data_IF_578309876112
#
_entry.id   IF_578309876112
#
_cell.length_a   1.000
_cell.length_b   1.000
_cell.length_c   1.000
_cell.angle_alpha   90.00
_cell.angle_beta   90.00
_cell.angle_gamma   90.00
#
_symmetry.space_group_name_H-M   'P 1'
#
loop_
_entity.id
_entity.type
_entity.pdbx_description
1 polymer ?
#
# COMPACT_ATOMS: atom_id res chain seq x y z
N UNK A 1 29.13 -50.26 0.32
CA UNK A 1 28.08 -50.74 -0.07
C UNK A 1 26.95 -49.50 0.49
N UNK A 2 25.92 -49.05 -0.51
CA UNK A 2 24.99 -48.13 -0.28
C UNK A 2 24.84 -47.01 0.43
N UNK A 3 24.98 -45.98 -0.54
CA UNK A 3 23.54 -45.46 -1.53
C UNK A 3 23.47 -44.13 -1.20
N UNK A 4 24.12 -43.22 -1.24
CA UNK A 4 24.00 -41.76 -1.55
C UNK A 4 22.49 -41.25 -2.27
N UNK A 5 21.63 -40.94 -1.41
CA UNK A 5 20.39 -40.40 -2.22
C UNK A 5 20.25 -39.13 -2.82
N UNK A 6 20.05 -39.37 -3.95
CA UNK A 6 19.93 -38.30 -5.05
C UNK A 6 19.06 -37.16 -4.79
N UNK A 7 19.09 -36.52 -4.23
CA UNK A 7 18.38 -34.83 -4.09
C UNK A 7 17.95 -34.26 -5.11
N UNK A 8 17.46 -34.17 -5.99
CA UNK A 8 17.04 -33.59 -6.54
C UNK A 8 16.87 -32.15 -6.51
N UNK A 9 17.97 -30.86 -7.02
CA UNK A 9 17.84 -29.51 -6.85
C UNK A 9 16.83 -29.04 -8.13
N UNK A 10 16.13 -29.02 -7.72
CA UNK A 10 14.87 -28.14 -8.86
C UNK A 10 15.81 -26.99 -8.71
N UNK A 11 16.33 -27.24 -10.13
CA UNK A 11 16.63 -25.81 -11.13
C UNK A 11 15.85 -24.81 -11.19
N UNK A 12 15.33 -23.58 -10.51
CA UNK A 12 14.25 -23.27 -11.25
C UNK A 12 14.94 -21.76 -11.86
N UNK A 13 14.46 -21.87 -13.01
CA UNK A 13 15.31 -20.96 -14.48
C UNK A 13 14.82 -19.34 -13.77
N UNK A 14 16.23 -18.71 -13.97
CA UNK A 14 16.22 -17.36 -13.52
C UNK A 14 15.70 -16.91 -14.46
N UNK A 15 14.38 -16.44 -14.66
CA UNK A 15 13.53 -14.98 -15.55
C UNK A 15 14.35 -14.08 -15.69
N UNK A 16 15.43 -14.09 -16.26
CA UNK A 16 15.95 -12.68 -16.44
C UNK A 16 14.41 -11.74 -16.69
N UNK A 17 14.08 -10.98 -16.12
CA UNK A 17 12.92 -9.93 -16.51
C UNK A 17 13.98 -8.38 -16.62
N UNK A 18 15.06 -8.61 -17.64
CA UNK A 18 15.44 -7.31 -18.01
C UNK A 18 14.43 -6.20 -18.46
N UNK A 19 13.67 -5.69 -17.73
CA UNK A 19 13.00 -4.75 -18.13
C UNK A 19 13.39 -3.55 -17.54
N UNK A 20 14.28 -2.76 -18.55
CA UNK A 20 14.63 -1.48 -18.75
C UNK A 20 13.64 -0.43 -17.68
N UNK A 21 13.35 -0.06 -17.11
CA UNK A 21 13.04 1.10 -16.58
C UNK A 21 13.51 2.44 -17.17
N UNK A 22 12.98 2.93 -17.92
CA UNK A 22 13.59 3.92 -18.74
C UNK A 22 12.38 5.13 -17.74
N UNK A 23 13.85 5.41 -16.64
CA UNK A 23 13.61 6.74 -15.95
C UNK A 23 13.77 7.94 -16.69
N UNK A 24 14.34 8.48 -17.90
CA UNK A 24 14.20 9.05 -18.74
C UNK A 24 13.39 9.44 -19.16
N UNK A 25 12.75 8.59 -20.08
CA UNK A 25 11.39 8.89 -20.71
C UNK A 25 10.46 9.54 -19.80
N UNK A 26 10.89 9.21 -18.35
CA UNK A 26 9.83 9.46 -17.27
C UNK A 26 9.99 10.85 -16.47
N UNK A 27 11.70 10.94 -16.47
CA UNK A 27 11.85 12.18 -15.73
C UNK A 27 11.51 13.46 -17.43
N UNK A 28 11.51 13.09 -18.08
CA UNK A 28 11.34 14.11 -18.99
C UNK A 28 10.15 14.80 -19.20
N UNK A 29 8.86 13.36 -19.26
CA UNK A 29 7.73 13.91 -19.43
C UNK A 29 7.22 14.75 -18.31
N UNK A 30 7.75 14.48 -16.96
CA UNK A 30 7.13 15.18 -16.05
C UNK A 30 8.23 16.74 -16.16
N UNK A 31 9.61 16.49 -16.68
CA UNK A 31 9.98 18.43 -16.66
C UNK A 31 9.81 18.62 -17.77
N UNK A 32 9.27 18.37 -19.03
CA UNK A 32 8.75 18.97 -19.82
C UNK A 32 7.26 19.69 -19.92
N UNK A 33 6.63 19.19 -18.99
CA UNK A 33 4.91 19.77 -18.63
C UNK A 33 5.27 20.85 -17.70
N UNK A 34 6.30 20.55 -16.78
CA UNK A 34 6.21 21.95 -15.68
C UNK A 34 6.16 23.01 -15.83
N UNK A 35 7.46 23.03 -16.99
CA UNK A 35 7.65 24.75 -18.25
C UNK A 35 6.61 25.18 -18.82
N UNK A 36 5.09 24.17 -19.10
CA UNK A 36 4.07 24.90 -20.22
C UNK A 36 3.24 25.38 -18.80
N UNK A 37 3.23 25.10 -17.63
CA UNK A 37 2.69 25.07 -16.63
C UNK A 37 2.66 26.86 -15.73
N UNK A 38 3.71 27.34 -15.83
CA UNK A 38 4.11 28.75 -15.34
C UNK A 38 3.39 29.77 -16.15
N UNK A 39 2.54 29.36 -17.05
CA UNK A 39 1.42 30.07 -18.22
C UNK A 39 0.46 30.34 -17.94
N UNK A 40 -0.27 29.67 -17.10
CA UNK A 40 -1.46 29.53 -17.23
C UNK A 40 -2.59 29.92 -15.40
N UNK A 41 -3.02 31.27 -15.18
CA UNK A 41 -3.45 31.37 -13.56
C UNK A 41 -4.89 31.17 -13.81
N UNK A 42 -6.05 30.08 -13.86
CA UNK A 42 -6.89 29.98 -13.36
C UNK A 42 -7.39 28.77 -12.62
N UNK A 43 -8.42 29.34 -11.28
CA UNK A 43 -8.34 28.33 -10.74
C UNK A 43 -8.96 26.96 -11.02
N UNK A 44 -8.00 25.76 -11.07
CA UNK A 44 -8.29 24.66 -10.82
C UNK A 44 -7.30 23.84 -9.87
N UNK A 45 -8.30 22.78 -9.31
CA UNK A 45 -7.75 21.73 -8.60
C UNK A 45 -6.47 21.23 -9.17
N UNK A 46 -4.69 21.50 -8.43
CA UNK A 46 -4.20 21.03 -8.96
C UNK A 46 -3.80 19.65 -9.55
N UNK A 47 -3.28 19.72 -10.68
CA UNK A 47 -3.51 18.54 -11.68
C UNK A 47 -2.78 16.82 -10.63
N UNK A 48 -3.68 15.82 -10.54
CA UNK A 48 -3.30 14.88 -9.61
C UNK A 48 -2.30 14.15 -10.86
N UNK A 49 -0.92 14.22 -10.79
CA UNK A 49 -0.07 13.91 -11.36
C UNK A 49 0.20 12.70 -11.37
N UNK A 50 -0.23 11.81 -10.39
CA UNK A 50 -0.65 10.18 -9.68
C UNK A 50 -1.48 9.38 -10.90
N UNK A 51 -2.46 10.76 -11.60
CA UNK A 51 -3.54 9.63 -12.66
C UNK A 51 -2.98 9.96 -14.00
N UNK A 52 -1.67 10.60 -14.09
CA UNK A 52 -1.37 10.52 -15.53
C UNK A 52 -0.55 9.06 -16.44
N UNK A 53 -1.13 8.90 -17.74
CA UNK A 53 -1.05 7.49 -17.63
C UNK A 53 0.42 6.79 -17.65
N UNK A 54 1.43 7.57 -18.10
CA UNK A 54 2.54 7.12 -17.68
C UNK A 54 3.13 6.70 -15.67
N UNK A 55 2.13 7.54 -14.68
CA UNK A 55 2.40 7.13 -14.08
C UNK A 55 1.50 6.07 -13.05
N UNK A 56 0.91 5.49 -14.42
CA UNK A 56 -0.06 4.58 -13.46
C UNK A 56 0.44 2.83 -13.78
N UNK A 57 1.77 2.82 -14.23
CA UNK A 57 2.74 1.91 -14.38
C UNK A 57 2.68 1.08 -13.21
N UNK A 58 3.14 -0.44 -13.05
CA UNK A 58 3.35 -1.30 -12.05
C UNK A 58 4.17 -2.44 -12.32
N UNK A 59 4.46 -2.58 -10.89
CA UNK A 59 5.94 -3.81 -11.27
C UNK A 59 4.99 -5.58 -10.82
N UNK A 60 3.84 -5.55 -10.68
CA UNK A 60 2.96 -6.54 -10.81
C UNK A 60 1.86 -7.04 -11.42
N UNK A 61 1.19 -7.54 -12.29
CA UNK A 61 -0.17 -7.79 -13.04
C UNK A 61 -1.13 -7.79 -12.03
N UNK A 62 -2.19 -6.54 -11.85
CA UNK A 62 -3.44 -7.20 -10.99
C UNK A 62 -3.78 -8.57 -10.47
N UNK A 63 -3.95 -9.79 -11.07
CA UNK A 63 -4.40 -11.12 -10.74
C UNK A 63 -3.29 -11.80 -10.04
N UNK A 64 -2.24 -11.45 -10.26
CA UNK A 64 -1.24 -11.90 -8.80
C UNK A 64 -1.22 -11.26 -7.23
N UNK A 65 -1.81 -9.93 -7.33
CA UNK A 65 -1.94 -9.26 -6.33
C UNK A 65 -2.86 -9.51 -5.74
N UNK A 66 -3.80 -9.73 -6.35
CA UNK A 66 -5.24 -10.66 -5.62
C UNK A 66 -4.99 -11.98 -5.25
N UNK A 67 -4.74 -12.63 -5.70
CA UNK A 67 -4.10 -14.30 -5.04
C UNK A 67 -3.05 -13.63 -3.82
N UNK A 68 -2.25 -12.99 -3.67
CA UNK A 68 -1.47 -12.74 -2.56
C UNK A 68 -2.29 -11.90 -1.21
N UNK A 69 -3.25 -11.84 -1.26
CA UNK A 69 -4.24 -11.43 -0.38
C UNK A 69 -5.02 -12.44 0.09
N UNK A 70 -5.10 -13.86 -0.72
CA UNK A 70 -6.39 -14.53 -0.05
C UNK A 70 -5.60 -15.33 1.21
N UNK A 71 -6.39 -15.61 2.15
CA UNK A 71 -6.11 -16.27 3.40
C UNK A 71 -5.98 -17.98 2.88
N UNK A 72 -5.05 -18.60 2.80
CA UNK A 72 -4.61 -19.50 2.48
C UNK A 72 -5.27 -20.58 3.57
N UNK A 73 -6.07 -22.08 3.11
CA UNK A 73 -6.76 -22.77 3.76
C UNK A 73 -5.95 -23.58 4.76
N UNK A 74 -6.49 -23.57 5.83
CA UNK A 74 -5.92 -23.72 7.67
C UNK A 74 -4.78 -22.77 7.64
N UNK A 75 -4.78 -21.35 7.28
CA UNK A 75 -3.73 -20.69 8.12
C UNK A 75 -4.70 -19.57 8.94
N UNK A 76 -4.08 -19.69 10.16
CA UNK A 76 -4.26 -18.53 11.08
C UNK A 76 -4.34 -17.35 10.57
N UNK A 77 -5.97 -16.79 10.87
CA UNK A 77 -6.62 -15.32 10.58
C UNK A 77 -5.25 -13.94 11.04
N UNK A 78 -5.01 -14.21 12.55
CA UNK A 78 -4.42 -13.08 12.90
C UNK A 78 -3.09 -13.37 12.52
N UNK A 79 -2.38 -14.62 11.86
CA UNK A 79 -1.16 -14.90 11.56
C UNK A 79 -1.19 -13.72 10.27
N UNK A 80 -1.88 -14.48 9.38
CA UNK A 80 -2.31 -13.96 7.89
C UNK A 80 -2.08 -11.85 7.71
N UNK A 81 -2.93 -11.61 8.81
CA UNK A 81 -2.59 -10.11 9.03
C UNK A 81 -1.65 -9.74 9.95
N UNK A 82 -1.04 -10.10 10.92
CA UNK A 82 0.19 -10.00 10.78
C UNK A 82 1.28 -9.78 10.12
N UNK A 83 1.31 -11.26 8.86
CA UNK A 83 2.16 -10.94 8.18
C UNK A 83 2.38 -9.65 7.06
N UNK A 84 1.00 -9.37 6.68
CA UNK A 84 0.63 -8.16 5.95
C UNK A 84 0.75 -7.01 6.34
N UNK A 85 0.92 -6.87 7.68
CA UNK A 85 0.89 -5.77 8.68
C UNK A 85 2.30 -5.61 8.56
N UNK A 86 3.10 -6.52 8.77
CA UNK A 86 4.82 -5.77 8.85
C UNK A 86 4.93 -5.62 7.49
N UNK A 87 4.58 -6.43 6.93
CA UNK A 87 5.45 -6.23 5.30
C UNK A 87 4.24 -4.44 4.35
N UNK A 88 3.72 -4.41 4.98
CA UNK A 88 3.22 -2.83 4.42
C UNK A 88 3.51 -1.46 5.24
N UNK A 89 3.84 -1.78 6.64
CA UNK A 89 4.79 -1.27 7.71
C UNK A 89 6.06 -1.26 6.92
N UNK A 90 7.01 -1.64 6.89
CA UNK A 90 8.53 -1.87 6.46
C UNK A 90 8.63 -0.76 4.98
N UNK A 91 7.90 -1.61 4.08
CA UNK A 91 7.32 -1.22 2.74
C UNK A 91 7.30 0.24 2.98
N UNK A 92 5.65 1.17 3.51
CA UNK A 92 5.83 2.24 3.15
C UNK A 92 6.78 3.10 4.26
N UNK A 93 7.41 2.77 5.45
CA UNK A 93 8.73 3.13 5.88
C UNK A 93 9.73 3.37 5.00
N UNK A 94 10.31 2.60 4.28
CA UNK A 94 10.75 2.31 2.81
C UNK A 94 10.87 3.60 1.71
N UNK A 95 9.49 3.47 1.32
CA UNK A 95 9.25 4.37 0.01
C UNK A 95 9.23 5.61 0.88
N UNK A 96 8.69 5.97 2.26
CA UNK A 96 8.69 7.36 2.94
C UNK A 96 10.17 7.98 3.29
N UNK A 97 10.93 7.26 3.68
CA UNK A 97 12.26 6.99 3.73
C UNK A 97 13.11 7.92 2.60
N UNK A 98 13.26 7.41 1.77
CA UNK A 98 13.43 7.92 0.16
C UNK A 98 13.20 9.49 -0.39
N UNK A 99 11.79 9.76 -0.28
CA UNK A 99 11.40 11.36 0.60
C UNK A 99 11.45 12.09 1.48
N UNK A 100 11.83 11.39 2.63
CA UNK A 100 11.88 12.63 4.15
C UNK A 100 12.27 13.51 4.05
N UNK A 101 13.37 14.21 3.62
CA UNK A 101 14.15 14.99 3.24
C UNK A 101 13.32 16.32 2.60
N UNK A 102 12.69 15.99 1.71
CA UNK A 102 11.28 16.85 1.13
C UNK A 102 9.80 17.30 1.70
N UNK A 103 9.91 16.28 2.49
CA UNK A 103 8.53 16.68 3.56
C UNK A 103 9.38 17.34 4.88
N UNK A 104 8.93 18.56 4.93
CA UNK A 104 9.46 19.56 5.83
C UNK A 104 8.26 20.33 6.71
N UNK A 105 8.70 20.72 8.01
CA UNK A 105 7.49 21.83 8.70
C UNK A 105 6.98 22.32 7.92
N UNK A 106 7.71 23.21 7.19
CA UNK A 106 7.43 24.34 6.34
C UNK A 106 6.96 24.27 4.81
N UNK A 107 6.89 23.30 4.27
CA UNK A 107 6.27 22.74 3.14
C UNK A 107 4.83 21.89 3.17
N UNK A 108 5.23 21.20 4.79
CA UNK A 108 3.86 20.61 4.99
C UNK A 108 3.39 20.73 6.64
N UNK A 109 3.22 21.86 7.06
CA UNK A 109 2.58 22.28 7.94
C UNK A 109 1.69 21.33 8.74
N UNK A 110 0.67 21.13 8.19
CA UNK A 110 -0.03 19.99 8.49
C UNK A 110 -0.10 18.76 7.61
N UNK A 111 -0.75 17.99 8.19
CA UNK A 111 -0.80 16.71 7.73
C UNK A 111 -2.37 16.24 7.12
N UNK A 112 -1.36 16.28 5.76
CA UNK A 112 -2.91 16.26 4.29
C UNK A 112 -2.62 15.18 2.99
N UNK A 113 -3.85 14.78 2.81
CA UNK A 113 -4.09 13.72 1.71
C UNK A 113 -4.85 15.04 0.67
N UNK A 114 -5.23 13.72 -0.16
CA UNK A 114 -5.89 14.34 -1.46
C UNK A 114 -7.53 14.90 -1.26
N UNK A 115 -7.65 15.80 -1.73
CA UNK A 115 -9.52 17.13 -1.52
C UNK A 115 -9.15 17.55 -0.17
N UNK A 116 -7.42 18.35 0.52
CA UNK A 116 -7.36 18.76 1.40
C UNK A 116 -7.50 18.43 2.63
N UNK A 117 -8.11 16.99 2.75
CA UNK A 117 -8.15 16.15 3.84
C UNK A 117 -7.35 16.25 4.92
N UNK A 118 -7.48 17.08 6.28
CA UNK A 118 -6.39 16.78 7.65
C UNK A 118 -6.65 15.54 8.32
N UNK A 119 -5.20 15.38 8.19
CA UNK A 119 -5.61 13.96 9.39
C UNK A 119 -4.77 14.83 10.56
N UNK A 120 -5.60 13.92 12.09
CA UNK A 120 -5.18 14.69 13.35
C UNK A 120 -4.82 13.28 14.16
N UNK A 121 -3.82 14.04 14.40
CA UNK A 121 -2.76 12.53 15.34
C UNK A 121 -3.84 12.71 17.36
N UNK A 122 -3.93 11.16 17.16
CA UNK A 122 -5.14 10.98 18.70
C UNK A 122 -3.26 10.38 19.64
N UNK A 123 -3.04 10.77 20.57
CA UNK A 123 -2.43 10.66 21.62
C UNK A 123 -2.45 9.35 22.49
N UNK A 124 -2.04 9.21 23.32
CA UNK A 124 -2.35 7.97 24.36
C UNK A 124 -3.51 8.36 25.05
N UNK A 125 -3.65 9.40 25.59
CA UNK A 125 -4.61 10.33 26.20
C UNK A 125 -5.93 10.16 25.58
N UNK A 126 -5.85 9.75 24.24
CA UNK A 126 -7.38 9.96 23.46
C UNK A 126 -6.91 11.85 22.86
N UNK A 127 -6.28 12.48 22.97
CA UNK A 127 -6.21 14.00 22.65
C UNK A 127 -6.29 14.21 21.48
N UNK A 128 -6.56 15.04 20.44
CA UNK A 128 -6.69 15.42 19.55
C UNK A 128 -5.43 16.70 18.87
N UNK A 129 -4.69 15.98 17.89
CA UNK A 129 -4.01 17.20 18.13
C UNK A 129 -3.83 17.31 16.51
N UNK A 130 -2.88 18.71 15.88
CA UNK A 130 -2.54 19.32 14.92
C UNK A 130 -1.61 19.39 14.46
N UNK A 131 -1.14 18.63 14.19
CA UNK A 131 0.78 18.06 13.98
C UNK A 131 1.20 18.30 12.39
N UNK A 132 2.13 19.15 12.62
CA UNK A 132 2.91 18.66 11.00
C UNK A 132 3.22 17.53 9.93
N UNK A 133 3.51 17.11 8.73
CA UNK A 133 2.98 15.79 7.98
C UNK A 133 4.58 14.87 8.83
N UNK A 134 5.44 15.85 8.68
CA UNK A 134 7.09 14.77 9.10
C UNK A 134 7.03 14.55 10.14
N UNK A 135 6.40 15.03 10.88
CA UNK A 135 5.85 14.78 12.85
C UNK A 135 5.02 14.20 12.95
N UNK A 136 3.90 13.79 12.04
CA UNK A 136 2.75 12.98 11.97
C UNK A 136 3.30 11.56 11.67
N UNK A 137 3.89 11.69 10.77
CA UNK A 137 4.15 10.68 10.09
C UNK A 137 5.80 9.49 10.69
N UNK A 138 6.06 10.18 11.81
CA UNK A 138 7.28 9.92 12.83
C UNK A 138 6.43 9.15 14.48
N UNK A 139 5.59 9.76 14.60
CA UNK A 139 4.54 9.07 15.30
C UNK A 139 3.68 7.71 14.86
N UNK A 140 3.41 8.01 13.79
CA UNK A 140 2.91 6.75 13.08
C UNK A 140 3.79 5.40 13.00
N UNK A 141 5.34 6.07 12.72
CA UNK A 141 6.29 4.53 12.31
C UNK A 141 6.55 4.43 13.92
N UNK A 142 6.89 5.29 15.11
CA UNK A 142 7.14 5.28 15.87
C UNK A 142 5.93 4.46 16.71
N UNK A 143 4.65 4.39 16.77
CA UNK A 143 3.31 3.71 17.06
C UNK A 143 3.85 2.43 16.58
N UNK A 144 3.85 2.40 15.45
CA UNK A 144 3.68 1.03 14.15
C UNK A 144 5.08 0.43 14.93
N UNK A 145 6.24 0.65 14.94
CA UNK A 145 7.08 0.17 15.63
C UNK A 145 7.31 -0.41 16.82
N UNK A 146 6.43 -0.06 17.58
CA UNK A 146 6.57 -0.11 18.96
C UNK A 146 5.50 -1.41 19.39
N UNK A 147 4.49 -1.56 18.62
CA UNK A 147 3.05 -2.49 18.24
C UNK A 147 3.66 -3.70 17.95
N UNK A 148 3.86 -3.16 16.91
CA UNK A 148 4.55 -4.74 15.98
C UNK A 148 6.37 -5.32 16.00
N UNK A 149 6.77 -4.84 17.69
CA UNK A 149 7.83 -5.41 18.04
C UNK A 149 7.40 -5.56 19.61
N UNK A 150 6.17 -5.72 20.56
CA UNK A 150 5.75 -5.89 21.55
C UNK A 150 4.93 -7.37 21.36
N UNK A 151 5.58 -8.46 21.65
CA UNK A 151 5.58 -9.65 21.48
C UNK A 151 4.14 -10.09 22.06
N UNK A 152 3.65 -8.95 23.39
CA UNK A 152 1.90 -9.44 23.99
C UNK A 152 1.18 -9.22 22.74
N UNK A 153 1.60 -8.23 21.42
CA UNK A 153 0.51 -8.31 20.76
C UNK A 153 0.74 -8.84 19.41
N UNK A 154 1.97 -8.59 18.89
CA UNK A 154 2.95 -9.56 18.23
C UNK A 154 3.98 -10.92 18.46
N UNK A 155 2.88 -11.81 19.03
CA UNK A 155 3.57 -13.03 19.44
C UNK A 155 4.75 -13.86 18.45
N UNK A 156 5.76 -13.88 18.66
CA UNK A 156 6.62 -14.88 18.24
C UNK A 156 7.10 -16.29 18.14
N UNK A 157 6.21 -16.69 19.00
CA UNK A 157 6.61 -18.02 19.63
C UNK A 157 5.01 -18.81 19.84
N UNK A 158 5.40 -19.98 19.00
CA UNK A 158 4.12 -20.69 18.62
C UNK A 158 2.82 -21.04 20.02
N UNK A 159 3.48 -21.04 21.18
CA UNK A 159 2.65 -21.28 22.25
C UNK A 159 1.96 -20.09 23.05
N UNK A 160 2.29 -19.28 22.14
CA UNK A 160 1.49 -17.54 22.53
C UNK A 160 0.35 -17.22 21.51
N UNK A 161 -0.57 -16.75 22.09
CA UNK A 161 -1.89 -16.57 21.23
C UNK A 161 -1.59 -15.05 20.93
N UNK A 162 -2.55 -14.36 20.18
CA UNK A 162 -3.20 -13.30 19.94
C UNK A 162 -3.85 -12.78 21.10
N UNK A 163 -3.70 -11.51 21.35
CA UNK A 163 -4.98 -10.76 21.77
C UNK A 163 -6.10 -10.55 21.32
N UNK A 164 -7.05 -10.78 21.97
CA UNK A 164 -8.60 -10.58 21.28
C UNK A 164 -8.82 -9.26 20.74
N UNK A 165 -8.09 -8.31 21.08
CA UNK A 165 -8.12 -7.01 20.45
C UNK A 165 -7.24 -6.67 19.18
N UNK A 166 -6.26 -7.96 18.78
CA UNK A 166 -5.54 -7.61 17.56
C UNK A 166 -6.31 -7.04 16.44
N UNK A 167 -7.08 -8.07 16.08
CA UNK A 167 -7.71 -7.02 15.03
C UNK A 167 -8.11 -5.71 14.99
N UNK A 168 -8.43 -5.35 15.90
CA UNK A 168 -8.45 -3.75 16.54
C UNK A 168 -7.30 -2.77 16.31
N UNK A 169 -6.25 -3.41 16.87
CA UNK A 169 -5.15 -2.61 16.13
C UNK A 169 -4.66 -2.76 15.03
N UNK A 170 -4.17 -3.72 14.21
CA UNK A 170 -4.56 -3.99 13.17
C UNK A 170 -5.20 -3.13 12.12
N UNK A 171 -6.22 -3.03 12.61
CA UNK A 171 -7.06 -1.91 11.81
C UNK A 171 -6.21 -0.29 12.03
N UNK A 172 -6.33 -0.06 13.21
CA UNK A 172 -5.71 0.91 13.41
C UNK A 172 -4.38 1.22 12.91
N UNK A 173 -3.57 0.57 12.65
CA UNK A 173 -2.38 0.49 11.89
C UNK A 173 -2.26 0.87 10.70
N UNK A 174 -2.94 -0.14 10.35
CA UNK A 174 -3.20 -0.02 8.49
C UNK A 174 -3.98 1.31 7.62
N UNK A 175 -4.79 1.70 9.03
CA UNK A 175 -5.42 3.53 8.65
C UNK A 175 -4.37 4.20 9.20
N UNK A 176 -3.35 4.36 9.85
CA UNK A 176 -2.58 5.61 10.15
C UNK A 176 -1.54 5.24 8.99
N UNK A 177 -0.97 3.59 8.47
CA UNK A 177 -0.14 3.90 7.01
C UNK A 177 -1.38 4.59 5.77
N UNK A 178 -2.44 3.89 5.93
CA UNK A 178 -3.25 4.77 4.55
C UNK A 178 -2.83 6.03 4.90
N UNK A 179 -2.76 7.18 5.80
CA UNK A 179 -2.63 8.06 5.63
C UNK A 179 -1.52 9.20 5.48
N UNK A 180 -0.37 8.06 5.77
CA UNK A 180 1.29 8.29 5.08
C UNK A 180 1.07 8.33 3.45
N UNK A 181 0.24 6.89 3.02
CA UNK A 181 0.79 6.74 1.47
C UNK A 181 -0.11 7.64 1.07
N UNK A 182 -1.39 8.21 1.49
CA UNK A 182 -2.29 9.22 0.76
C UNK A 182 -1.21 10.70 1.32
N UNK A 183 -0.97 10.88 1.72
CA UNK A 183 0.33 11.80 2.03
C UNK A 183 1.11 12.16 1.04
N UNK A 184 1.93 10.66 0.64
CA UNK A 184 2.95 10.81 -0.05
C UNK A 184 2.57 11.27 -1.80
N UNK A 185 1.12 10.73 -2.20
CA UNK A 185 0.14 10.71 -3.48
C UNK A 185 0.32 12.74 -3.42
N UNK A 186 -0.17 12.71 -2.41
CA UNK A 186 -0.94 14.24 -2.54
C UNK A 186 0.51 15.59 -2.45
N UNK A 187 1.51 15.33 -1.71
CA UNK A 187 2.49 16.32 -1.40
C UNK A 187 3.52 15.64 -1.93
N UNK A 188 4.65 14.72 -2.12
CA UNK A 188 5.42 14.20 -2.29
C UNK A 188 5.89 13.10 -3.67
N UNK A 189 4.43 12.91 -4.62
CA UNK A 189 4.65 12.29 -6.03
C UNK A 189 5.39 12.50 -6.91
N UNK A 190 5.26 14.02 -7.20
CA UNK A 190 6.53 14.43 -7.88
C UNK A 190 7.95 14.35 -7.48
N UNK A 191 8.36 13.90 -6.18
CA UNK A 191 9.96 13.61 -5.90
C UNK A 191 9.65 12.01 -6.61
N UNK A 192 8.27 11.53 -5.67
CA UNK A 192 8.87 10.17 -5.91
C UNK A 192 8.88 9.60 -7.14
N UNK A 193 8.60 10.07 -8.30
CA UNK A 193 7.94 9.92 -9.87
C UNK A 193 9.77 10.45 -10.12
N UNK A 194 10.57 11.48 -9.79
CA UNK A 194 11.72 11.70 -10.43
C UNK A 194 12.85 10.78 -9.90
N UNK A 195 12.51 10.21 -8.84
CA UNK A 195 13.49 9.09 -8.14
C UNK A 195 12.82 7.67 -8.79
N UNK A 196 12.08 7.30 -9.81
CA UNK A 196 11.62 6.76 -10.46
C UNK A 196 10.88 5.41 -9.67
N UNK A 197 10.14 5.76 -8.35
CA UNK A 197 10.09 5.03 -7.28
C UNK A 197 8.38 4.90 -7.57
N UNK A 198 7.52 5.45 -8.75
CA UNK A 198 5.99 5.59 -8.55
C UNK A 198 5.59 4.20 -8.78
N UNK A 199 6.16 3.35 -9.47
CA UNK A 199 5.49 2.01 -10.10
C UNK A 199 5.71 1.19 -8.24
N UNK A 200 6.63 1.34 -7.12
CA UNK A 200 6.82 0.63 -6.36
C UNK A 200 5.53 0.92 -5.15
N UNK A 201 6.00 2.68 -5.20
CA UNK A 201 4.86 3.32 -4.55
C UNK A 201 3.08 2.47 -5.02
N UNK A 202 2.93 2.63 -6.23
CA UNK A 202 1.73 1.78 -6.69
C UNK A 202 1.46 0.61 -6.46
N UNK A 203 2.16 -0.56 -6.09
CA UNK A 203 2.48 -1.52 -5.99
C UNK A 203 2.39 -2.05 -4.05
N UNK A 204 2.82 -0.83 -3.19
CA UNK A 204 2.17 -0.81 -2.15
C UNK A 204 0.88 -0.76 -1.65
N UNK A 205 0.44 0.40 -2.42
CA UNK A 205 -0.61 1.00 -2.45
C UNK A 205 -1.70 0.29 -3.17
N UNK A 206 -1.42 -0.93 -4.12
CA UNK A 206 -2.09 -2.09 -4.89
C UNK A 206 -2.69 -2.84 -3.47
N UNK A 207 -1.59 -3.14 -2.97
CA UNK A 207 -1.52 -4.49 -1.53
C UNK A 207 -2.38 -3.92 -0.57
N UNK A 208 -1.96 -2.78 0.10
CA UNK A 208 -2.88 -1.60 1.04
C UNK A 208 -4.54 -1.92 0.91
N UNK A 209 -4.80 -1.44 -0.45
CA UNK A 209 -6.07 -1.51 -0.77
C UNK A 209 -6.67 -3.18 -1.01
N UNK A 210 -5.83 -3.85 -1.49
CA UNK A 210 -6.65 -5.60 -2.09
C UNK A 210 -6.83 -6.03 -0.36
N UNK A 211 -5.58 -5.78 0.37
CA UNK A 211 -5.72 -6.67 1.58
C UNK A 211 -6.67 -5.55 2.04
N UNK A 212 -7.36 -4.35 2.62
CA UNK A 212 -8.44 -3.76 2.96
C UNK A 212 -9.84 -4.24 2.33
N UNK A 213 -9.52 -4.18 0.75
CA UNK A 213 -10.59 -4.83 0.01
C UNK A 213 -11.44 -6.64 0.71
N UNK A 214 -10.63 -6.87 0.94
CA UNK A 214 -10.52 -8.29 0.88
C UNK A 214 -11.20 -8.78 2.85
N UNK A 215 -10.43 -8.19 3.98
CA UNK A 215 -10.77 -8.04 5.07
C UNK A 215 -11.91 -6.90 5.30
N UNK A 216 -11.80 -6.09 5.05
CA UNK A 216 -12.82 -4.91 5.30
C UNK A 216 -12.22 -3.98 6.74
N UNK A 217 -10.83 -3.54 6.48
CA UNK A 217 -9.85 -3.40 7.58
C UNK A 217 -9.94 -1.54 8.22
N UNK A 218 -10.56 -0.91 7.09
CA UNK A 218 -10.29 0.69 7.08
C UNK A 218 -11.90 1.07 6.48
N UNK A 219 -12.36 2.00 6.96
CA UNK A 219 -13.73 2.51 7.20
C UNK A 219 -13.55 2.99 5.67
N UNK A 220 -14.49 2.55 4.70
CA UNK A 220 -13.99 3.40 3.45
C UNK A 220 -14.14 4.92 3.56
N UNK A 221 -14.91 5.36 4.13
CA UNK A 221 -15.09 7.49 4.20
C UNK A 221 -13.65 8.04 3.80
N UNK A 222 -12.76 6.58 4.98
CA UNK A 222 -11.42 7.18 4.93
C UNK A 222 -10.53 6.90 3.74
N UNK A 223 -10.72 5.98 2.59
CA UNK A 223 -10.51 5.42 1.02
C UNK A 223 -10.72 6.11 0.27
N UNK A 224 -11.94 6.47 0.10
CA UNK A 224 -12.92 7.22 -0.84
C UNK A 224 -11.36 8.21 -1.38
N UNK A 225 -10.80 9.27 -0.77
CA UNK A 225 -9.80 9.83 -1.27
C UNK A 225 -8.90 9.72 -2.38
N UNK A 226 -8.38 8.48 -2.80
CA UNK A 226 -8.21 8.02 -3.51
C UNK A 226 -8.82 6.98 -4.35
N UNK A 227 -10.02 6.95 -4.58
CA UNK A 227 -10.96 6.04 -5.14
C UNK A 227 -10.82 6.42 -6.24
N UNK A 228 -10.20 7.23 -6.81
CA UNK A 228 -9.93 7.41 -8.38
C UNK A 228 -8.71 7.06 -9.09
N UNK A 229 -7.65 7.06 -8.12
CA UNK A 229 -6.32 5.99 -8.36
C UNK A 229 -6.34 4.47 -7.70
N UNK A 230 -7.66 3.74 -6.92
CA UNK A 230 -8.03 2.79 -7.15
C UNK A 230 -8.43 2.22 -8.42
N UNK A 231 -9.52 3.12 -8.90
CA UNK A 231 -10.22 2.63 -9.59
C UNK A 231 -9.62 2.59 -11.33
N UNK A 232 -8.36 3.71 -11.42
CA UNK A 232 -7.42 3.66 -12.06
C UNK A 232 -6.01 2.67 -12.26
N UNK A 233 -5.97 2.16 -11.20
CA UNK A 233 -4.80 0.94 -11.06
C UNK A 233 -5.33 -0.05 -10.88
N UNK A 234 -6.58 -0.67 -10.31
CA UNK A 234 -6.77 -1.36 -10.00
C UNK A 234 -8.84 -2.10 -10.81
N UNK A 235 -8.98 -0.78 -11.47
CA UNK A 235 -10.18 -0.87 -12.24
C UNK A 235 -9.87 -1.34 -13.60
N UNK A 236 -8.76 -1.84 -14.28
CA UNK A 236 -8.66 -2.04 -15.67
C UNK A 236 -8.93 -3.51 -16.38
N UNK A 237 -9.53 -4.38 -15.12
CA UNK A 237 -10.37 -5.71 -15.52
C UNK A 237 -11.63 -5.84 -14.87
N UNK A 238 -12.75 -4.78 -14.71
CA UNK A 238 -14.09 -4.95 -15.25
C UNK A 238 -14.05 -5.04 -16.78
N UNK A 239 -13.49 -4.66 -17.49
CA UNK A 239 -13.99 -4.85 -18.87
C UNK A 239 -13.24 -6.52 -19.73
N UNK A 240 -12.20 -7.00 -18.99
CA UNK A 240 -12.12 -8.53 -19.64
C UNK A 240 -11.98 -9.28 -18.88
N UNK A 241 -12.72 -9.48 -18.17
CA UNK A 241 -13.12 -11.26 -17.30
C UNK A 241 -14.40 -11.10 -16.80
N UNK A 242 -15.07 -11.58 -17.66
CA UNK A 242 -16.77 -12.17 -17.33
C UNK A 242 -16.81 -12.74 -15.33
N UNK A 243 -17.19 -12.07 -14.91
CA UNK A 243 -17.36 -12.92 -13.67
C UNK A 243 -17.77 -14.39 -14.11
N UNK A 244 -16.82 -15.71 -13.47
CA UNK A 244 -17.27 -17.03 -13.37
C UNK A 244 -18.54 -17.05 -12.86
N UNK A 245 -19.36 -17.82 -13.33
CA UNK A 245 -20.22 -17.55 -12.59
C UNK A 245 -20.73 -18.82 -12.07
N UNK A 246 -20.62 -18.42 -10.39
CA UNK A 246 -20.92 -19.72 -9.57
C UNK A 246 -21.92 -21.06 -10.40
N UNK A 247 -21.26 -22.43 -10.63
CA UNK A 247 -22.09 -23.30 -11.03
C UNK A 247 -23.26 -24.09 -9.55
N UNK A 248 -24.69 -23.49 -9.67
CA UNK A 248 -25.20 -24.11 -8.43
C UNK A 248 -24.86 -25.72 -8.49
N UNK A 249 -24.43 -25.75 -7.22
CA UNK A 249 -23.82 -27.05 -6.87
C UNK A 249 -25.08 -27.91 -7.42
N UNK A 250 -25.00 -29.26 -7.90
CA UNK A 250 -25.96 -30.13 -8.24
C UNK A 250 -26.44 -30.48 -6.86
N UNK A 251 -28.23 -30.95 -6.43
CA UNK A 251 -28.04 -31.61 -5.58
C UNK A 251 -28.03 -32.94 -5.17
N UNK A 252 -27.97 -33.65 -3.56
CA UNK A 252 -27.72 -34.70 -4.27
C UNK A 252 -28.30 -35.86 -4.39
N UNK A 253 -27.88 -36.86 -5.08
CA UNK A 253 -28.47 -38.00 -5.33
C UNK A 253 -28.83 -38.95 -4.21
N UNK A 254 -30.41 -38.63 -4.23
CA UNK A 254 -31.07 -40.09 -3.54
C UNK A 254 -30.32 -41.44 -3.71
N UNK A 255 -30.16 -41.79 -2.65
CA UNK A 255 -30.55 -43.07 -2.67
C UNK A 255 -30.84 -44.11 -1.51
#
# INVERSE_FOLDING_TARGET
>A
MFGLGNRKVLKYSAIETSLSIDVEDTVTCFCRKARRKEKDAGTTEDPKLYLEEAALERQLPELDLRMLVDLPPGLDYNEWLASHTLALFDHINLVYGTISEFCTMTGCPDMTGPGLRTYLWFDEKGKKTRVAAPQYIDYVMTFTQRTVSDETIFPTKYANEFPSSFESIVRKILRLLYHVVAHIYHCHFREVALLGLHAHLNCVFAHLTLLNQRFNLIDPKETEILGDLEAALLGKIYTLSPRPSLRPLLPPMQY
#
